data_IF_953821441460
#
_entry.id   IF_953821441460
#
_cell.length_a   1.000
_cell.length_b   1.000
_cell.length_c   1.000
_cell.angle_alpha   90.00
_cell.angle_beta   90.00
_cell.angle_gamma   90.00
#
_symmetry.space_group_name_H-M   'P 1'
#
loop_
_entity.id
_entity.type
_entity.pdbx_description
1 polymer ?
#
# COMPACT_ATOMS: atom_id res chain seq x y z
N UNK A 1 -33.76 -44.93 17.50
CA UNK A 1 -34.90 -44.09 17.10
C UNK A 1 -34.66 -42.75 17.97
N UNK A 2 -33.91 -42.08 16.51
CA UNK A 2 -33.75 -41.87 15.75
C UNK A 2 -32.15 -40.92 15.34
N UNK A 3 -31.39 -41.48 14.64
CA UNK A 3 -30.19 -40.89 14.12
C UNK A 3 -30.99 -39.56 13.12
N UNK A 4 -31.05 -38.52 13.75
CA UNK A 4 -31.43 -37.15 11.88
C UNK A 4 -29.89 -37.16 11.78
N UNK A 5 -29.99 -37.76 10.52
CA UNK A 5 -29.06 -37.80 8.80
C UNK A 5 -29.34 -36.32 8.47
N UNK A 6 -27.91 -36.23 9.27
CA UNK A 6 -27.32 -34.56 9.00
C UNK A 6 -27.05 -35.19 6.96
N UNK A 7 -27.88 -34.35 6.32
CA UNK A 7 -27.59 -34.47 4.90
C UNK A 7 -26.38 -34.51 4.45
N UNK A 8 -25.52 -35.33 4.09
CA UNK A 8 -23.60 -35.88 3.94
C UNK A 8 -24.01 -35.03 2.26
N UNK A 9 -24.47 -35.00 1.58
CA UNK A 9 -24.45 -34.45 0.29
C UNK A 9 -23.79 -32.63 0.18
N UNK A 10 -24.29 -32.20 1.02
CA UNK A 10 -23.83 -30.71 1.22
C UNK A 10 -22.31 -30.83 2.02
N UNK A 11 -21.47 -31.96 2.17
CA UNK A 11 -20.32 -32.10 2.74
C UNK A 11 -19.07 -32.01 2.55
N UNK A 12 -18.93 -32.73 1.27
CA UNK A 12 -17.39 -32.53 0.46
C UNK A 12 -17.44 -31.34 -0.10
N UNK A 13 -18.51 -30.69 -0.67
CA UNK A 13 -18.88 -29.32 -1.57
C UNK A 13 -18.31 -27.78 -0.60
N UNK A 14 -18.80 -27.86 0.45
CA UNK A 14 -18.93 -26.73 1.33
C UNK A 14 -17.29 -27.01 1.72
N UNK A 15 -17.10 -28.29 2.48
CA UNK A 15 -14.79 -28.61 2.18
C UNK A 15 -14.47 -27.96 0.93
N UNK A 16 -14.70 -28.27 0.35
CA UNK A 16 -14.10 -27.68 -1.18
C UNK A 16 -14.06 -26.12 -0.98
N UNK A 17 -15.43 -25.37 -0.87
CA UNK A 17 -15.31 -24.29 -0.82
C UNK A 17 -14.61 -23.23 0.67
N UNK A 18 -15.09 -24.09 1.52
CA UNK A 18 -13.98 -23.39 2.78
C UNK A 18 -12.63 -23.44 2.54
N UNK A 19 -11.72 -24.39 1.99
CA UNK A 19 -10.29 -24.62 1.19
C UNK A 19 -10.15 -23.55 0.50
N UNK A 20 -10.93 -23.31 -0.34
CA UNK A 20 -10.65 -22.02 -2.18
C UNK A 20 -10.63 -21.19 -1.14
N UNK A 21 -11.33 -20.66 -0.36
CA UNK A 21 -11.80 -19.46 1.05
C UNK A 21 -10.63 -19.45 1.55
N UNK A 22 -10.12 -20.37 2.16
CA UNK A 22 -8.81 -20.06 2.85
C UNK A 22 -7.51 -20.01 1.98
N UNK A 23 -7.32 -20.86 1.10
CA UNK A 23 -6.06 -20.58 0.20
C UNK A 23 -6.17 -19.06 -0.16
N UNK A 24 -7.62 -18.50 -0.46
CA UNK A 24 -7.77 -17.36 -1.75
C UNK A 24 -7.33 -16.14 -0.51
N UNK A 25 -7.42 -16.01 1.19
CA UNK A 25 -7.02 -15.35 2.10
C UNK A 25 -5.53 -15.23 2.35
N UNK A 26 -5.15 -16.87 2.18
CA UNK A 26 -3.49 -16.88 2.26
C UNK A 26 -2.43 -16.47 0.98
N UNK A 27 -3.42 -16.37 0.18
CA UNK A 27 -2.61 -15.77 -1.19
C UNK A 27 -2.89 -14.01 -1.21
N UNK A 28 -3.60 -13.74 -0.43
CA UNK A 28 -4.17 -12.06 -0.54
C UNK A 28 -2.50 -11.86 0.80
N UNK A 29 -2.78 -12.73 1.48
CA UNK A 29 -1.89 -11.84 2.80
C UNK A 29 -0.66 -12.27 2.20
N UNK A 30 -0.20 -13.36 1.79
CA UNK A 30 1.44 -13.57 0.57
C UNK A 30 1.57 -12.68 -0.25
N UNK A 31 0.74 -12.04 -1.21
CA UNK A 31 0.61 -10.75 -1.84
C UNK A 31 1.22 -9.37 -1.07
N UNK A 32 0.41 -9.27 -0.50
CA UNK A 32 0.53 -8.17 0.11
C UNK A 32 1.74 -7.88 0.76
N UNK A 33 2.38 -9.04 1.73
CA UNK A 33 3.91 -9.15 1.79
C UNK A 33 4.88 -8.72 0.75
N UNK A 34 4.71 -9.78 -0.12
CA UNK A 34 5.41 -9.29 -1.22
C UNK A 34 5.43 -8.10 -1.89
N UNK A 35 3.87 -7.39 -1.90
CA UNK A 35 4.28 -5.86 -2.40
C UNK A 35 4.89 -5.21 -1.83
N UNK A 36 5.21 -5.36 -0.16
CA UNK A 36 6.01 -4.23 0.80
C UNK A 36 7.52 -4.55 0.62
N UNK A 37 7.58 -5.82 0.12
CA UNK A 37 9.28 -6.18 -0.29
C UNK A 37 9.57 -5.85 -1.23
N UNK A 38 8.77 -5.85 -2.65
CA UNK A 38 9.14 -5.03 -3.52
C UNK A 38 9.15 -3.61 -3.51
N UNK A 39 8.25 -2.80 -2.61
CA UNK A 39 8.17 -1.81 -2.53
C UNK A 39 9.55 -1.16 -1.95
N UNK A 40 10.00 -1.73 -0.46
CA UNK A 40 11.00 -1.86 -0.17
C UNK A 40 12.23 -1.94 -0.91
N UNK A 41 12.48 -2.56 -1.93
CA UNK A 41 13.52 -2.62 -2.84
C UNK A 41 13.86 -1.77 -3.31
N UNK A 42 12.41 -0.92 -3.99
CA UNK A 42 12.90 0.37 -4.81
C UNK A 42 13.49 1.34 -4.06
N UNK A 43 12.85 1.51 -2.75
CA UNK A 43 13.05 2.34 -2.08
C UNK A 43 14.55 2.53 -1.67
N UNK A 44 15.09 1.51 -1.58
CA UNK A 44 16.23 1.06 -0.81
C UNK A 44 17.19 1.40 -2.31
N UNK A 45 17.20 1.21 -3.34
CA UNK A 45 17.97 1.55 -4.46
C UNK A 45 17.56 3.04 -4.89
N UNK A 46 16.51 3.80 -4.86
CA UNK A 46 16.43 5.38 -4.75
C UNK A 46 17.49 5.87 -3.34
N UNK A 47 17.13 5.29 -2.34
CA UNK A 47 18.36 5.84 -1.18
C UNK A 47 19.85 5.62 -1.17
N UNK A 48 20.19 4.47 -2.08
CA UNK A 48 21.33 4.38 -2.56
C UNK A 48 22.20 5.25 -3.71
N UNK A 49 21.01 5.21 -4.95
CA UNK A 49 21.63 6.23 -5.99
C UNK A 49 21.72 8.12 -5.35
N UNK A 50 20.51 8.46 -4.32
CA UNK A 50 20.42 9.80 -3.87
C UNK A 50 21.87 10.02 -2.97
N UNK A 51 22.29 8.86 -2.19
CA UNK A 51 23.25 9.18 -1.36
C UNK A 51 25.11 8.99 -2.60
N UNK A 52 24.55 8.83 -3.50
CA UNK A 52 26.04 8.44 -3.94
C UNK A 52 26.15 9.87 -5.04
N UNK A 53 24.96 10.21 -5.00
CA UNK A 53 24.87 12.03 -6.13
C UNK A 53 25.45 12.72 -5.42
N UNK A 54 24.93 12.59 -3.41
CA UNK A 54 25.45 13.69 -2.64
C UNK A 54 26.97 13.25 -1.91
N UNK A 55 27.46 12.29 -1.99
CA UNK A 55 28.34 11.49 -1.40
C UNK A 55 29.91 11.95 -2.36
N UNK A 56 29.47 12.57 -3.84
CA UNK A 56 30.31 13.00 -4.59
C UNK A 56 31.22 14.20 -4.43
N UNK A 57 32.50 13.94 -3.32
CA UNK A 57 33.18 15.48 -3.68
C UNK A 57 34.08 16.14 -4.15
N UNK A 58 34.23 15.33 -5.63
CA UNK A 58 34.35 15.78 -6.91
C UNK A 58 33.52 15.12 -8.18
N UNK A 59 32.62 16.22 -8.29
CA UNK A 59 31.60 15.94 -9.53
C UNK A 59 32.05 16.13 -10.60
N UNK A 60 31.59 14.50 -11.38
CA UNK A 60 31.64 14.48 -13.20
C UNK A 60 30.30 14.37 -13.07
N UNK A 61 30.12 15.45 -14.51
CA UNK A 61 28.66 15.94 -14.51
C UNK A 61 28.27 14.44 -15.12
N UNK A 62 28.27 13.67 -16.11
CA UNK A 62 28.06 12.53 -16.54
C UNK A 62 27.46 12.08 -15.65
N UNK A 63 28.59 11.53 -15.39
CA UNK A 63 28.08 10.13 -13.93
C UNK A 63 26.95 10.73 -13.39
N UNK A 64 26.84 12.49 -12.60
CA UNK A 64 25.51 12.57 -11.98
C UNK A 64 24.23 12.84 -12.96
N UNK A 65 24.50 12.53 -14.47
CA UNK A 65 23.40 12.81 -15.32
C UNK A 65 22.65 11.42 -15.50
N UNK A 66 23.78 10.22 -15.47
CA UNK A 66 23.27 9.00 -15.73
C UNK A 66 22.44 8.06 -14.29
N UNK A 67 23.27 8.73 -12.96
CA UNK A 67 22.63 8.47 -11.74
C UNK A 67 21.04 9.10 -11.53
N UNK A 68 20.83 10.25 -12.23
CA UNK A 68 19.58 10.81 -11.94
C UNK A 68 18.90 10.19 -12.97
N UNK A 69 18.82 10.43 -14.33
CA UNK A 69 18.30 9.63 -15.26
C UNK A 69 17.69 8.26 -14.74
N UNK A 70 18.37 7.34 -14.24
CA UNK A 70 18.75 5.84 -13.30
C UNK A 70 17.66 6.17 -12.24
N UNK A 71 17.46 6.97 -11.31
CA UNK A 71 16.54 7.20 -10.56
C UNK A 71 15.10 7.76 -11.10
N UNK A 72 14.93 8.53 -12.31
CA UNK A 72 13.35 8.32 -13.09
C UNK A 72 12.96 7.11 -13.13
N UNK A 73 13.98 6.11 -13.95
CA UNK A 73 13.52 5.25 -14.94
C UNK A 73 13.28 4.01 -13.08
N UNK A 74 13.74 4.31 -12.37
CA UNK A 74 13.41 3.14 -11.28
C UNK A 74 12.13 3.88 -10.48
N UNK A 75 11.69 4.93 -10.42
CA UNK A 75 11.15 5.89 -9.82
C UNK A 75 9.76 5.30 -10.89
N UNK A 76 9.38 5.30 -11.77
CA UNK A 76 8.48 5.18 -13.16
C UNK A 76 8.11 3.40 -12.97
N UNK A 77 9.48 2.52 -12.90
CA UNK A 77 9.12 1.40 -12.53
C UNK A 77 8.38 0.81 -11.05
N UNK A 78 9.05 1.55 -10.07
CA UNK A 78 8.17 1.71 -8.64
C UNK A 78 6.36 1.98 -9.09
N UNK A 79 6.37 2.85 -9.09
CA UNK A 79 5.02 3.49 -9.68
C UNK A 79 4.19 2.21 -10.46
N UNK A 80 4.43 1.84 -11.65
CA UNK A 80 4.15 0.72 -12.42
C UNK A 80 4.04 -0.47 -11.69
N UNK A 81 4.74 -0.91 -10.76
CA UNK A 81 4.76 -2.51 -9.84
C UNK A 81 4.05 -1.81 -9.17
N UNK A 82 3.72 -0.77 -8.08
CA UNK A 82 2.67 -0.69 -7.06
C UNK A 82 1.03 -0.40 -7.68
N UNK A 83 1.20 0.34 -8.86
CA UNK A 83 -0.16 0.42 -9.82
C UNK A 83 -0.54 -0.68 -9.90
N UNK A 84 0.04 -1.84 -10.72
CA UNK A 84 -0.31 -3.66 -11.01
C UNK A 84 -0.56 -4.19 -9.57
N UNK A 85 -0.22 -4.20 -8.85
CA UNK A 85 -0.28 -4.69 -7.53
C UNK A 85 -1.60 -4.15 -7.05
N UNK A 86 -1.90 -2.70 -7.00
CA UNK A 86 -3.17 -2.41 -6.55
C UNK A 86 -4.68 -2.76 -7.23
N UNK A 87 -4.21 -3.46 -8.75
CA UNK A 87 -5.41 -4.15 -9.53
C UNK A 87 -5.84 -4.93 -9.14
N UNK A 88 -4.44 -5.98 -8.51
CA UNK A 88 -4.88 -7.19 -8.63
C UNK A 88 -5.20 -7.64 -6.94
N UNK A 89 -4.92 -6.70 -6.19
CA UNK A 89 -5.31 -6.73 -4.80
C UNK A 89 -6.97 -6.32 -5.15
N UNK A 90 -7.22 -5.20 -5.69
CA UNK A 90 -9.05 -5.22 -5.88
C UNK A 90 -9.72 -6.54 -6.59
N UNK A 91 -8.84 -6.97 -7.73
CA UNK A 91 -9.35 -8.32 -8.75
C UNK A 91 -9.28 -9.75 -7.24
N UNK A 92 -8.77 -9.94 -6.52
CA UNK A 92 -9.00 -10.82 -5.44
C UNK A 92 -9.58 -10.27 -4.24
N UNK A 93 -10.43 -9.28 -4.33
CA UNK A 93 -11.42 -8.48 -3.07
C UNK A 93 -12.57 -8.52 -3.87
N UNK A 94 -12.83 -8.40 -5.26
CA UNK A 94 -13.78 -9.53 -6.03
C UNK A 94 -13.85 -10.60 -5.96
N UNK A 95 -12.95 -11.33 -5.92
CA UNK A 95 -13.09 -12.95 -5.91
C UNK A 95 -13.50 -13.40 -5.33
N UNK A 96 -13.22 -12.61 -3.93
CA UNK A 96 -13.22 -13.18 -2.85
C UNK A 96 -14.89 -13.03 -2.33
N UNK A 97 -15.02 -12.12 -2.53
CA UNK A 97 -16.39 -11.48 -2.12
C UNK A 97 -17.06 -12.64 -2.81
N UNK A 98 -17.21 -12.77 -4.18
CA UNK A 98 -18.06 -14.13 -5.35
C UNK A 98 -17.98 -15.29 -4.54
N UNK A 99 -16.47 -15.79 -4.17
CA UNK A 99 -16.63 -17.14 -3.32
C UNK A 99 -17.13 -17.11 -1.99
N UNK A 100 -17.45 -16.28 -1.28
CA UNK A 100 -18.36 -15.68 -0.47
C UNK A 100 -19.58 -16.06 -0.27
N UNK A 101 -19.78 -14.75 -1.18
CA UNK A 101 -21.54 -15.26 -1.36
C UNK A 101 -22.10 -16.92 -1.90
N UNK A 102 -21.02 -17.66 -2.50
CA UNK A 102 -21.28 -18.85 -2.74
C UNK A 102 -21.29 -19.36 -1.56
N UNK A 103 -20.93 -19.26 -0.58
CA UNK A 103 -20.51 -20.37 0.28
C UNK A 103 -21.54 -19.85 1.54
N UNK A 104 -21.67 -18.61 1.52
CA UNK A 104 -23.15 -18.26 2.06
C UNK A 104 -24.13 -18.68 1.59
N UNK A 105 -24.76 -18.98 0.29
CA UNK A 105 -26.05 -19.62 -0.27
C UNK A 105 -25.69 -20.99 -0.44
N UNK A 106 -24.61 -21.69 0.17
CA UNK A 106 -24.67 -23.33 0.19
C UNK A 106 -24.91 -23.66 1.84
N UNK A 107 -24.22 -22.89 2.68
CA UNK A 107 -24.35 -23.04 3.94
C UNK A 107 -25.81 -22.86 4.81
N UNK A 108 -26.50 -22.10 4.31
CA UNK A 108 -27.92 -21.32 5.02
C UNK A 108 -27.21 -19.96 5.81
N UNK A 109 -27.59 -19.05 5.77
CA UNK A 109 -27.77 -17.82 6.35
C UNK A 109 -27.55 -17.68 7.77
N UNK A 110 -27.90 -18.84 8.49
CA UNK A 110 -27.63 -19.16 10.18
C UNK A 110 -26.36 -19.07 10.52
N UNK A 111 -25.36 -19.97 9.81
CA UNK A 111 -24.64 -20.59 9.99
C UNK A 111 -22.64 -20.20 9.42
N UNK A 112 -23.20 -18.79 8.91
CA UNK A 112 -22.17 -17.87 8.18
C UNK A 112 -22.27 -16.68 8.19
N UNK A 113 -20.29 -16.52 9.15
CA UNK A 113 -20.06 -15.38 9.38
C UNK A 113 -19.16 -14.76 8.31
N UNK A 114 -20.30 -13.30 7.60
CA UNK A 114 -19.22 -12.38 6.24
C UNK A 114 -18.02 -11.94 6.78
N UNK A 115 -16.72 -11.80 6.27
CA UNK A 115 -15.33 -11.45 6.72
C UNK A 115 -15.29 -10.30 5.68
N UNK A 116 -15.55 -10.73 4.27
CA UNK A 116 -15.03 -9.30 3.94
C UNK A 116 -16.74 -8.68 2.91
N UNK A 117 -17.54 -8.92 3.45
CA UNK A 117 -19.27 -8.96 2.69
C UNK A 117 -19.18 -7.47 2.44
N UNK A 118 -19.50 -7.55 0.51
CA UNK A 118 -19.92 -6.10 0.03
C UNK A 118 -21.47 -6.11 -0.25
N UNK A 119 -22.39 -7.38 0.22
CA UNK A 119 -23.98 -7.62 -0.30
C UNK A 119 -24.62 -6.24 0.41
N UNK A 120 -25.55 -6.06 -0.17
CA UNK A 120 -26.41 -4.79 0.60
C UNK A 120 -27.23 -4.99 1.24
N UNK A 121 -27.71 -6.73 1.67
CA UNK A 121 -28.36 -7.27 2.63
C UNK A 121 -27.45 -7.20 3.92
N UNK A 122 -25.82 -7.19 4.15
CA UNK A 122 -25.31 -7.31 4.99
C UNK A 122 -24.48 -6.22 5.52
N UNK A 123 -25.61 -4.63 4.37
CA UNK A 123 -24.85 -3.45 4.99
C UNK A 123 -25.22 -2.68 6.45
N UNK A 124 -26.11 -3.38 6.92
CA UNK A 124 -26.24 -2.91 8.40
C UNK A 124 -25.35 -3.28 9.05
N UNK A 125 -25.34 -4.78 9.58
CA UNK A 125 -24.06 -5.41 10.20
C UNK A 125 -22.76 -4.90 9.99
N UNK A 126 -22.20 -4.21 8.64
CA UNK A 126 -20.92 -3.90 8.14
C UNK A 126 -20.73 -2.57 8.91
N UNK A 127 -22.20 -1.85 8.73
CA UNK A 127 -22.14 -0.05 9.64
C UNK A 127 -22.14 -0.46 11.09
N UNK A 128 -23.13 -1.53 11.51
CA UNK A 128 -22.41 -1.63 13.47
C UNK A 128 -21.24 -1.75 13.54
N UNK A 129 -20.67 -2.96 12.51
CA UNK A 129 -18.96 -3.19 13.05
C UNK A 129 -18.28 -1.92 12.53
N UNK A 130 -18.44 -1.02 11.38
CA UNK A 130 -17.86 0.13 11.50
C UNK A 130 -18.16 1.51 12.72
N UNK A 131 -18.69 0.96 13.40
CA UNK A 131 -19.06 2.16 14.30
C UNK A 131 -18.32 1.63 15.49
N UNK A 132 -18.58 -0.12 15.55
CA UNK A 132 -17.87 -0.55 16.61
C UNK A 132 -16.64 0.13 16.84
N UNK A 133 -15.71 0.00 15.55
CA UNK A 133 -14.21 0.35 15.23
C UNK A 133 -13.71 1.82 15.60
N UNK A 134 -14.69 2.76 15.15
CA UNK A 134 -14.72 3.99 14.66
C UNK A 134 -14.47 4.59 16.59
N UNK A 135 -15.71 4.21 17.46
CA UNK A 135 -15.54 4.27 18.85
C UNK A 135 -14.51 3.70 19.42
N UNK A 136 -13.47 2.66 19.04
CA UNK A 136 -12.16 1.75 19.39
C UNK A 136 -11.28 2.70 18.88
N UNK A 137 -11.26 3.44 17.80
CA UNK A 137 -10.35 4.41 17.48
C UNK A 137 -10.17 5.74 18.08
N UNK A 138 -11.28 5.95 18.39
CA UNK A 138 -11.53 7.54 19.02
C UNK A 138 -11.73 7.06 20.55
N UNK A 139 -11.05 6.32 21.56
CA UNK A 139 -10.50 6.19 22.58
C UNK A 139 -9.53 6.41 23.05
N UNK A 140 -9.41 7.56 23.91
CA UNK A 140 -7.98 8.72 24.01
C UNK A 140 -7.04 7.70 24.90
N UNK A 141 -5.74 7.69 24.24
CA UNK A 141 -5.14 6.87 24.75
C UNK A 141 -4.06 8.17 25.33
N UNK A 142 -4.02 8.89 26.29
CA UNK A 142 -3.15 10.06 26.20
C UNK A 142 -2.78 11.16 25.78
N UNK A 143 -2.66 12.25 26.46
CA UNK A 143 -3.10 13.49 25.90
C UNK A 143 -1.99 15.01 25.51
N UNK A 144 -0.92 14.03 26.17
CA UNK A 144 0.29 15.21 25.75
C UNK A 144 0.68 15.24 24.44
N UNK A 145 0.48 14.76 23.43
CA UNK A 145 1.41 15.08 22.13
C UNK A 145 0.79 14.28 20.78
N UNK A 146 -0.38 14.22 21.02
CA UNK A 146 -1.03 13.63 20.11
C UNK A 146 -1.66 14.39 18.58
N UNK A 147 -1.04 14.82 18.10
CA UNK A 147 -1.84 15.59 16.71
C UNK A 147 -3.16 14.38 16.67
N UNK A 148 -4.06 14.62 16.17
CA UNK A 148 -5.15 13.85 15.93
C UNK A 148 -4.99 12.99 14.71
N UNK A 149 -4.70 11.54 14.72
CA UNK A 149 -4.10 11.10 13.85
C UNK A 149 -5.09 9.91 13.52
N UNK A 150 -6.67 10.34 14.45
CA UNK A 150 -7.53 9.38 14.10
C UNK A 150 -8.59 9.64 12.90
N UNK A 151 -8.34 11.31 12.75
CA UNK A 151 -8.72 11.30 11.37
C UNK A 151 -8.10 10.86 10.20
N UNK A 152 -6.74 10.70 10.03
CA UNK A 152 -5.46 10.00 9.24
C UNK A 152 -5.82 8.79 9.18
N UNK A 153 -6.41 7.64 10.39
CA UNK A 153 -6.40 6.30 10.35
C UNK A 153 -8.18 6.29 9.98
N UNK A 154 -8.84 6.49 9.92
CA UNK A 154 -10.19 6.94 9.35
C UNK A 154 -10.35 7.13 8.36
N UNK A 155 -9.16 8.22 7.16
CA UNK A 155 -9.27 7.62 5.86
C UNK A 155 -8.53 6.49 5.26
N UNK A 156 -8.29 5.63 5.79
CA UNK A 156 -8.14 4.89 4.77
C UNK A 156 -7.04 4.55 4.18
N UNK A 157 -5.75 4.49 4.47
CA UNK A 157 -4.62 5.16 3.38
C UNK A 157 -5.07 3.58 2.88
N UNK A 158 -4.54 3.10 1.87
CA UNK A 158 -4.49 2.45 1.42
C UNK A 158 -2.91 1.93 1.11
N UNK A 159 -2.74 0.80 1.52
CA UNK A 159 -0.93 -0.17 1.73
C UNK A 159 -0.81 0.19 0.03
N UNK A 160 -1.37 0.23 -0.69
CA UNK A 160 -0.96 0.41 -2.26
C UNK A 160 -1.10 1.24 -2.74
N UNK A 161 -1.31 2.36 -2.66
CA UNK A 161 -1.60 3.43 -3.02
C UNK A 161 -0.52 4.92 -2.37
N UNK A 162 -0.11 4.10 -1.37
CA UNK A 162 0.92 5.10 -1.10
C UNK A 162 2.43 5.17 -1.46
N UNK A 163 2.84 3.92 -1.87
CA UNK A 163 4.00 2.78 -2.45
C UNK A 163 3.43 4.14 -4.10
N UNK A 164 2.74 4.36 -4.83
CA UNK A 164 2.26 5.11 -5.87
C UNK A 164 2.84 6.72 -5.60
N UNK A 165 2.19 7.34 -4.93
CA UNK A 165 2.18 8.66 -4.55
C UNK A 165 3.61 8.71 -4.20
N UNK A 166 4.53 7.63 -3.27
CA UNK A 166 5.85 7.18 -3.12
C UNK A 166 6.93 7.62 -4.48
N UNK A 167 6.60 6.90 -4.78
CA UNK A 167 7.56 6.79 -6.40
C UNK A 167 7.17 8.19 -7.14
N UNK A 168 6.14 8.25 -7.32
CA UNK A 168 5.61 9.74 -8.09
C UNK A 168 6.55 10.94 -7.57
N UNK A 169 6.45 11.22 -6.10
CA UNK A 169 7.20 12.28 -5.36
C UNK A 169 8.67 12.36 -5.88
N UNK A 170 9.30 11.16 -5.83
CA UNK A 170 10.57 10.78 -6.04
C UNK A 170 10.87 10.89 -7.37
N UNK A 171 9.76 10.56 -8.10
CA UNK A 171 10.04 10.94 -9.55
C UNK A 171 9.91 12.65 -9.64
N UNK A 172 9.23 13.21 -9.31
CA UNK A 172 9.49 14.85 -9.06
C UNK A 172 10.53 15.04 -8.59
N UNK A 173 11.19 14.52 -7.98
CA UNK A 173 12.73 14.78 -7.17
C UNK A 173 14.11 14.59 -7.83
N UNK A 174 14.21 13.70 -9.37
CA UNK A 174 14.64 13.48 -9.54
C UNK A 174 14.92 13.82 -11.02
N UNK A 175 13.45 14.28 -11.25
CA UNK A 175 13.39 15.24 -12.52
C UNK A 175 14.32 16.21 -12.25
N UNK A 176 13.77 17.01 -10.86
CA UNK A 176 14.19 18.46 -10.23
C UNK A 176 15.85 18.23 -10.50
N UNK A 177 16.62 17.01 -9.41
CA UNK A 177 17.79 16.64 -9.65
C UNK A 177 18.13 16.84 -11.11
N UNK A 178 17.88 15.78 -12.42
CA UNK A 178 18.39 16.21 -13.65
C UNK A 178 18.51 17.41 -14.35
N UNK A 179 16.63 18.02 -14.30
CA UNK A 179 17.08 18.85 -15.08
C UNK A 179 18.61 20.27 -14.32
N UNK A 180 19.08 19.54 -13.27
CA UNK A 180 19.94 20.94 -12.70
C UNK A 180 21.28 20.40 -12.78
N UNK A 181 21.40 19.30 -13.80
CA UNK A 181 22.64 18.79 -14.25
C UNK A 181 22.73 19.70 -15.69
N UNK A 182 21.45 19.40 -16.08
CA UNK A 182 21.56 20.81 -17.17
C UNK A 182 21.83 21.63 -17.88
N UNK A 183 22.75 22.78 -18.42
CA UNK A 183 23.27 23.36 -18.47
C UNK A 183 22.25 24.96 -18.76
N UNK A 184 20.98 24.53 -18.93
CA UNK A 184 19.95 25.23 -19.55
C UNK A 184 19.73 25.89 -17.95
N UNK A 185 19.29 25.11 -16.85
CA UNK A 185 18.61 25.27 -15.50
C UNK A 185 19.59 26.53 -14.69
N UNK A 186 20.86 26.28 -14.89
CA UNK A 186 21.47 27.20 -14.28
C UNK A 186 21.06 29.03 -14.52
N UNK A 187 20.41 29.64 -15.99
CA UNK A 187 20.15 30.53 -16.08
C UNK A 187 18.61 30.49 -14.82
N UNK A 188 18.14 29.76 -14.26
CA UNK A 188 16.95 29.75 -13.29
C UNK A 188 17.53 29.10 -11.75
N UNK A 189 18.62 30.31 -11.51
CA UNK A 189 19.28 29.98 -10.14
C UNK A 189 18.39 30.02 -8.87
N UNK A 190 17.23 28.96 -8.71
CA UNK A 190 16.72 28.63 -7.38
C UNK A 190 17.46 29.07 -6.25
N UNK A 191 18.41 28.47 -6.11
CA UNK A 191 19.48 28.89 -4.64
C UNK A 191 19.27 30.06 -4.08
N UNK A 192 18.86 31.49 -5.04
CA UNK A 192 18.77 32.35 -4.74
C UNK A 192 17.68 32.60 -3.59
N UNK A 193 16.49 31.76 -3.67
CA UNK A 193 15.49 31.61 -2.96
C UNK A 193 15.64 30.69 -1.65
N UNK A 194 16.07 29.89 -1.69
CA UNK A 194 15.88 28.65 -0.65
C UNK A 194 17.59 29.10 0.02
N UNK A 195 17.79 29.55 1.20
CA UNK A 195 18.36 29.40 2.30
C UNK A 195 18.51 28.29 3.06
N UNK A 196 19.78 27.20 2.88
CA UNK A 196 20.46 26.04 3.40
C UNK A 196 20.61 26.47 4.85
N UNK A 197 20.08 25.42 6.02
CA UNK A 197 20.42 25.43 7.18
C UNK A 197 22.38 25.29 7.61
N UNK A 198 23.10 26.39 7.47
CA UNK A 198 24.42 26.46 8.00
C UNK A 198 24.64 26.10 9.11
N UNK A 199 24.88 24.97 9.21
CA UNK A 199 25.38 24.17 10.69
C UNK A 199 26.98 24.97 11.04
N UNK A 200 27.26 25.65 11.87
CA UNK A 200 28.33 26.30 12.20
C UNK A 200 29.16 25.07 12.27
N UNK A 201 30.76 25.24 11.55
CA UNK A 201 31.91 24.29 11.66
C UNK A 201 31.89 23.95 13.44
N UNK A 202 31.77 22.63 13.88
CA UNK A 202 32.68 22.19 14.53
C UNK A 202 33.67 22.76 14.98
N UNK A 203 34.16 22.99 16.36
CA UNK A 203 35.38 23.16 16.60
C UNK A 203 36.50 22.11 16.51
#
# INVERSE_FOLDING_TARGET
MCDEEVNTKSDPKVSELKAVYKLAIQTRNFEIQQLINRNNFFMLFQGVLLAAVFSNQAPKPIVEFIICLSGIFISGHQIKVAAGAKYWQEWWELKTSEIEDKLKNTIGKDGFIPLFSLNKEDEKDTKVFKEKVDNKIDKPESKFLEIDFNEIIKRKYSVSRVPIYTGFVLMLTWLALFLSTLSWFHSFDISTFIYGIHFEKAP
#
